data_IF_514088733593
#
_entry.id   IF_514088733593
#
_cell.length_a   1.000
_cell.length_b   1.000
_cell.length_c   1.000
_cell.angle_alpha   90.00
_cell.angle_beta   90.00
_cell.angle_gamma   90.00
#
_symmetry.space_group_name_H-M   'P 1'
#
loop_
_entity.id
_entity.type
_entity.pdbx_description
1 polymer ?
#
# COMPACT_ATOMS: atom_id res chain seq x y z
N UNK A 1 14.46 5.89 -11.95
CA UNK A 1 14.05 6.35 -10.75
C UNK A 1 12.28 5.81 -11.24
N UNK A 2 11.64 4.60 -10.50
CA UNK A 2 10.35 4.05 -11.17
C UNK A 2 9.53 3.61 -10.42
N UNK A 3 9.91 3.88 -8.93
CA UNK A 3 9.60 3.62 -7.29
C UNK A 3 8.49 4.61 -7.35
N UNK A 4 8.67 5.63 -7.49
CA UNK A 4 7.66 6.81 -7.61
C UNK A 4 6.72 6.89 -8.21
N UNK A 5 6.47 6.34 -9.56
CA UNK A 5 5.71 6.59 -10.25
C UNK A 5 4.37 4.95 -10.04
N UNK A 6 5.13 4.05 -9.12
CA UNK A 6 4.25 2.96 -8.61
C UNK A 6 3.69 3.12 -7.05
N UNK A 7 3.90 4.43 -6.75
CA UNK A 7 3.30 4.97 -5.23
C UNK A 7 2.40 6.24 -6.25
N UNK A 8 2.43 6.62 -7.32
CA UNK A 8 1.13 7.66 -8.02
C UNK A 8 -0.16 6.72 -8.10
N UNK A 9 -0.32 5.76 -7.42
CA UNK A 9 -1.90 5.27 -8.07
C UNK A 9 -2.68 5.07 -6.97
N UNK A 10 -3.63 4.79 -6.22
CA UNK A 10 -4.27 5.17 -5.20
C UNK A 10 -4.72 4.04 -4.49
N UNK A 11 -4.81 3.12 -5.38
CA UNK A 11 -5.07 1.35 -4.74
C UNK A 11 -3.54 1.38 -4.49
N UNK A 12 -2.69 1.59 -5.02
CA UNK A 12 -1.54 1.08 -4.55
C UNK A 12 -0.86 1.38 -2.92
N UNK A 13 -1.42 2.75 -3.12
CA UNK A 13 -1.04 3.78 -1.97
C UNK A 13 -1.72 3.33 -0.71
N UNK A 14 -2.69 2.34 -0.77
CA UNK A 14 -4.11 1.99 0.18
C UNK A 14 -3.82 0.67 0.68
N UNK A 15 -3.14 -0.37 -0.54
CA UNK A 15 -2.29 -1.04 -0.33
C UNK A 15 -1.18 -1.27 1.21
N UNK A 16 -0.31 -0.42 0.20
CA UNK A 16 1.12 -0.31 0.93
C UNK A 16 0.85 0.34 2.36
N UNK A 17 -0.51 1.36 2.70
CA UNK A 17 -0.88 2.01 3.35
C UNK A 17 -0.88 0.65 4.97
N UNK A 18 -2.20 -0.12 4.54
CA UNK A 18 -2.60 -0.69 4.98
C UNK A 18 -1.20 -2.37 5.57
N UNK A 19 -0.60 -2.37 4.24
CA UNK A 19 1.13 -3.15 4.52
C UNK A 19 1.53 -2.41 5.72
N UNK A 20 1.96 -1.40 6.27
CA UNK A 20 2.84 -0.77 6.66
C UNK A 20 2.11 -1.04 8.08
N UNK A 21 0.96 -0.93 8.63
CA UNK A 21 0.16 -1.51 9.56
C UNK A 21 0.36 -3.10 10.43
N UNK A 22 0.52 -4.01 9.26
CA UNK A 22 1.39 -5.31 9.37
C UNK A 22 0.63 -5.86 8.01
N UNK A 23 1.48 -7.48 8.05
CA UNK A 23 1.46 -8.08 7.12
C UNK A 23 -0.47 -8.93 7.22
N UNK A 24 -0.92 -8.88 5.56
CA UNK A 24 -2.08 -9.27 5.08
C UNK A 24 -2.13 -10.11 4.07
N UNK A 25 -3.29 -10.75 4.23
CA UNK A 25 -3.69 -11.50 2.98
C UNK A 25 -4.43 -10.92 2.06
N UNK A 26 -4.23 -11.32 0.18
CA UNK A 26 -5.12 -10.59 -0.19
C UNK A 26 -6.74 -10.29 -0.31
N UNK A 27 -7.27 -11.07 0.42
CA UNK A 27 -8.84 -10.99 0.82
C UNK A 27 -8.70 -9.76 2.20
N UNK A 28 -8.07 -9.95 2.71
CA UNK A 28 -7.93 -8.51 3.94
C UNK A 28 -8.03 -7.09 3.30
N UNK A 29 -6.53 -6.94 2.13
CA UNK A 29 -6.57 -6.45 1.24
C UNK A 29 -7.35 -5.69 0.22
N UNK A 30 -8.29 -6.82 -0.52
CA UNK A 30 -9.06 -6.30 -1.13
C UNK A 30 -10.39 -5.56 -0.29
N UNK A 31 -11.05 -6.19 0.96
CA UNK A 31 -11.75 -5.47 1.59
C UNK A 31 -11.42 -4.01 2.03
N UNK A 32 -10.00 -3.74 2.39
CA UNK A 32 -9.26 -2.33 2.77
C UNK A 32 -9.17 -1.25 1.41
N UNK A 33 -9.83 -1.57 0.17
CA UNK A 33 -9.73 -0.44 -1.06
C UNK A 33 -11.15 -0.97 -1.82
N UNK A 34 -11.08 0.22 -2.58
CA UNK A 34 -12.47 0.21 -3.48
C UNK A 34 -12.36 -0.95 -4.69
N UNK A 35 -11.52 -1.45 -5.02
CA UNK A 35 -11.28 -2.57 -6.08
C UNK A 35 -11.00 -3.56 -6.06
N UNK A 36 -11.32 -3.96 -7.02
CA UNK A 36 -11.70 -5.90 -7.19
C UNK A 36 -10.48 -6.72 -6.74
N UNK A 37 -10.60 -7.66 -6.31
CA UNK A 37 -9.99 -8.47 -5.99
C UNK A 37 -8.88 -9.28 -6.85
N UNK A 38 -9.21 -9.09 -8.40
CA UNK A 38 -8.46 -9.43 -9.56
C UNK A 38 -7.20 -8.09 -9.54
N UNK A 39 -7.83 -6.66 -9.55
CA UNK A 39 -7.33 -5.55 -9.96
C UNK A 39 -6.07 -5.35 -8.61
N UNK A 40 -6.76 -5.76 -7.06
CA UNK A 40 -5.49 -5.82 -6.36
C UNK A 40 -4.30 -6.62 -6.48
N UNK A 41 -4.75 -7.80 -6.92
CA UNK A 41 -3.81 -8.94 -7.11
C UNK A 41 -2.60 -8.65 -8.30
N UNK A 42 -3.64 -7.89 -9.61
CA UNK A 42 -2.73 -7.04 -10.08
C UNK A 42 -1.40 -6.22 -9.53
N UNK A 43 -1.91 -5.10 -8.91
CA UNK A 43 -1.58 -4.08 -8.24
C UNK A 43 0.24 -4.98 -7.45
N UNK A 44 -0.71 -6.00 -6.57
CA UNK A 44 0.56 -6.59 -5.51
C UNK A 44 1.59 -7.30 -6.51
N UNK A 45 1.31 -7.79 -7.89
CA UNK A 45 1.93 -8.31 -8.37
C UNK A 45 3.12 -7.63 -8.71
N UNK A 46 2.55 -6.35 -9.28
CA UNK A 46 3.63 -5.16 -10.02
C UNK A 46 4.63 -5.04 -8.28
N UNK A 47 3.98 -4.12 -7.31
CA UNK A 47 4.38 -4.04 -6.27
C UNK A 47 5.66 -4.92 -5.38
N UNK A 48 5.62 -6.13 -5.81
CA UNK A 48 6.64 -7.72 -5.57
C UNK A 48 7.55 -7.75 -6.80
N UNK A 49 7.34 -7.87 -7.86
CA UNK A 49 8.01 -7.53 -9.22
C UNK A 49 9.29 -5.95 -9.04
N UNK A 50 8.34 -4.91 -8.19
CA UNK A 50 9.39 -3.58 -7.85
C UNK A 50 10.53 -3.98 -6.29
N UNK A 51 9.88 -5.20 -6.05
CA UNK A 51 10.41 -5.77 -4.88
C UNK A 51 10.19 -4.21 -3.61
N UNK A 52 8.76 -3.85 -3.45
CA UNK A 52 8.35 -3.08 -2.27
C UNK A 52 7.29 -4.32 -1.32
N UNK A 53 7.08 -4.81 -1.80
CA UNK A 53 6.80 -6.03 -0.96
C UNK A 53 7.06 -7.45 -1.50
N UNK A 54 7.50 -8.05 0.18
CA UNK A 54 7.63 -10.02 -0.02
C UNK A 54 5.93 -10.34 0.46
N UNK A 55 6.34 -11.87 0.01
CA UNK A 55 5.13 -12.81 0.05
C UNK A 55 5.64 -14.08 1.09
N UNK A 56 5.02 -14.81 1.64
CA UNK A 56 4.85 -15.88 2.45
C UNK A 56 3.83 -16.50 1.98
N UNK A 57 3.72 -17.87 1.64
CA UNK A 57 2.48 -18.93 1.84
C UNK A 57 2.16 -19.57 3.12
N UNK A 58 0.50 -19.27 3.39
CA UNK A 58 0.43 -19.88 5.16
C UNK A 58 -0.84 -20.42 4.90
N UNK A 59 -0.46 -21.85 4.34
CA UNK A 59 -1.65 -22.78 4.56
C UNK A 59 -2.16 -22.84 2.60
N UNK A 60 -3.35 -22.43 2.99
CA UNK A 60 -3.45 -21.97 1.38
C UNK A 60 -3.78 -20.75 0.83
N UNK A 61 -2.93 -19.60 1.53
CA UNK A 61 -3.31 -18.15 1.58
C UNK A 61 -1.96 -18.04 1.02
N UNK A 62 -1.97 -16.75 0.69
CA UNK A 62 -0.61 -15.60 0.26
C UNK A 62 -0.57 -14.50 0.84
N UNK A 63 0.33 -14.36 1.80
CA UNK A 63 0.42 -13.57 2.68
C UNK A 63 1.48 -12.52 2.44
N UNK A 64 0.95 -11.10 2.28
CA UNK A 64 2.05 -9.85 2.14
C UNK A 64 2.70 -9.13 3.32
N UNK A 65 3.60 -8.83 2.77
CA UNK A 65 4.83 -7.99 3.96
C UNK A 65 5.16 -6.67 3.12
N UNK A 66 5.47 -5.83 3.92
CA UNK A 66 6.12 -4.40 3.51
C UNK A 66 7.58 -4.83 3.51
N UNK A 67 8.12 -4.35 2.93
CA UNK A 67 9.90 -5.11 2.49
C UNK A 67 10.63 -4.08 3.66
N UNK A 68 10.26 -2.77 3.50
CA UNK A 68 11.27 -1.54 3.77
C UNK A 68 10.61 -0.75 4.75
N UNK A 69 10.68 -0.72 6.04
CA UNK A 69 10.12 0.11 6.53
C UNK A 69 10.69 2.05 6.29
N UNK A 70 11.60 2.51 5.82
CA UNK A 70 11.77 3.53 5.06
C UNK A 70 10.02 3.57 3.86
N UNK A 71 10.29 2.66 2.96
CA UNK A 71 8.84 2.77 2.43
C UNK A 71 7.83 2.99 3.00
N UNK A 72 7.39 2.06 4.41
CA UNK A 72 6.31 2.75 4.99
C UNK A 72 6.32 4.61 5.50
N UNK A 73 7.43 4.93 6.17
CA UNK A 73 7.40 6.16 6.27
C UNK A 73 7.63 7.24 4.69
N UNK A 74 7.80 7.01 3.72
CA UNK A 74 7.56 7.51 2.45
C UNK A 74 5.97 7.25 2.46
N UNK A 75 5.29 6.56 2.34
CA UNK A 75 4.04 6.75 2.35
C UNK A 75 3.15 6.83 3.14
N UNK A 76 3.73 6.98 4.41
CA UNK A 76 2.93 7.57 5.58
C UNK A 76 2.94 9.32 5.73
N UNK A 77 4.29 9.56 4.96
CA UNK A 77 4.44 11.07 4.69
C UNK A 77 3.86 11.94 3.42
N UNK A 78 3.63 10.90 2.51
CA UNK A 78 2.90 11.05 0.97
C UNK A 78 1.32 11.23 1.32
N UNK A 79 0.68 10.47 2.27
CA UNK A 79 -0.43 10.51 2.30
C UNK A 79 -0.48 11.77 3.84
N UNK A 80 0.47 11.79 4.25
CA UNK A 80 -0.06 13.14 5.18
C UNK A 80 -0.01 14.41 4.54
N UNK A 81 0.59 14.64 3.51
CA UNK A 81 0.47 15.45 2.40
C UNK A 81 -1.22 15.56 1.84
N UNK A 82 -1.14 14.18 1.19
CA UNK A 82 -2.11 14.41 0.39
C UNK A 82 -3.23 14.78 1.33
N UNK A 83 -3.62 14.58 2.30
CA UNK A 83 -4.50 14.69 3.30
C UNK A 83 -4.60 16.42 4.22
N UNK A 84 -3.10 16.77 4.05
CA UNK A 84 -3.31 18.17 4.71
C UNK A 84 -3.61 19.28 2.92
N UNK A 85 -4.00 18.73 1.56
CA UNK A 85 -4.07 19.08 0.32
C UNK A 85 -5.64 19.47 0.25
N UNK A 86 -6.25 18.29 0.09
CA UNK A 86 -7.73 17.95 0.68
C UNK A 86 -8.35 18.65 1.59
N UNK A 87 -7.42 18.28 2.88
CA UNK A 87 -7.86 19.16 3.91
C UNK A 87 -7.51 20.58 3.86
N UNK A 88 -8.82 21.51 3.86
CA UNK A 88 -8.83 23.18 4.07
C UNK A 88 -9.41 22.90 5.63
N UNK A 89 -8.05 22.16 6.25
CA UNK A 89 -8.37 22.43 8.01
C UNK A 89 -6.92 23.29 8.31
N UNK A 90 -7.70 24.06 9.02
CA UNK A 90 -6.13 24.89 9.63
C UNK A 90 -4.89 24.16 10.67
N UNK A 91 -3.80 24.48 10.57
CA UNK A 91 -2.56 23.85 11.22
C UNK A 91 -3.49 24.36 12.78
N UNK A 92 -3.81 23.34 13.68
CA UNK A 92 -3.61 23.63 14.49
C UNK A 92 -2.05 23.09 15.30
N UNK A 93 -1.61 24.51 15.77
CA UNK A 93 -0.38 24.57 16.82
C UNK A 93 -0.05 23.58 17.54
#
# INVERSE_FOLDING_TARGET
>A
MEVLGLLADRTRLALLRRLGEGEADVTTLTGATDATRTSVSQHLARLRLAGLVTTRKEGRRVVYALRHGHLRRLVDEALSIADHQIGHLPPHD
#
